data_IF_838450594483
#
_entry.id   IF_838450594483
#
_cell.length_a   1.000
_cell.length_b   1.000
_cell.length_c   1.000
_cell.angle_alpha   90.00
_cell.angle_beta   90.00
_cell.angle_gamma   90.00
#
_symmetry.space_group_name_H-M   'P 1'
#
loop_
_entity.id
_entity.type
_entity.pdbx_description
1 polymer ?
#
# COMPACT_ATOMS: atom_id res chain seq x y z
N UNK A 1 10.23 -16.33 18.39
CA UNK A 1 9.79 -15.24 17.79
C UNK A 1 9.47 -14.94 15.75
N UNK A 2 10.19 -16.46 15.92
CA UNK A 2 10.00 -16.36 14.21
C UNK A 2 8.92 -17.08 13.93
N UNK A 3 8.26 -18.82 15.22
CA UNK A 3 7.47 -18.95 14.88
C UNK A 3 6.03 -18.23 15.22
N UNK A 4 5.90 -17.17 15.98
CA UNK A 4 4.64 -16.42 16.22
C UNK A 4 4.63 -15.23 14.97
N UNK A 5 5.59 -15.01 14.14
CA UNK A 5 5.16 -14.04 13.17
C UNK A 5 4.58 -15.19 11.92
N UNK A 6 5.10 -16.39 11.78
CA UNK A 6 4.53 -17.58 10.95
C UNK A 6 3.19 -17.73 11.44
N UNK A 7 2.87 -17.59 12.69
CA UNK A 7 1.20 -18.26 13.03
C UNK A 7 0.35 -17.04 12.85
N UNK A 8 0.73 -15.95 13.26
CA UNK A 8 0.10 -14.62 12.70
C UNK A 8 -0.16 -14.44 11.31
N UNK A 9 0.66 -14.93 10.08
CA UNK A 9 0.65 -14.81 8.97
C UNK A 9 -0.01 -15.90 8.65
N UNK A 10 -0.38 -16.93 8.95
CA UNK A 10 -1.29 -18.14 8.48
C UNK A 10 -2.60 -17.95 8.62
N UNK A 11 -3.18 -16.84 9.85
CA UNK A 11 -4.79 -16.48 9.60
C UNK A 11 -4.58 -14.87 9.08
N UNK A 12 -3.71 -14.37 8.66
CA UNK A 12 -3.73 -13.05 7.81
C UNK A 12 -4.44 -13.25 6.58
N UNK A 13 -6.11 -12.27 6.46
CA UNK A 13 -6.63 -12.17 4.99
C UNK A 13 -6.00 -10.93 4.00
N UNK A 14 -5.97 -11.03 2.98
CA UNK A 14 -5.27 -9.56 2.34
C UNK A 14 -6.63 -9.04 1.88
N UNK A 15 -7.13 -8.06 2.51
CA UNK A 15 -8.42 -6.70 1.55
C UNK A 15 -7.85 -6.39 0.58
N UNK A 16 -6.66 -5.65 0.15
CA UNK A 16 -6.31 -4.92 -0.27
C UNK A 16 -4.57 -4.70 -0.76
N UNK A 17 -4.57 -4.57 -1.73
CA UNK A 17 -3.28 -4.16 -2.90
C UNK A 17 -3.38 -2.96 -3.12
N UNK A 18 -2.30 -2.53 -4.01
CA UNK A 18 -2.50 -1.59 -4.43
C UNK A 18 -3.07 -1.88 -6.07
N UNK A 19 -3.59 -0.17 -6.48
CA UNK A 19 -4.17 -0.40 -7.97
C UNK A 19 -3.39 -0.41 -8.75
N UNK A 20 -3.54 -0.47 -10.12
CA UNK A 20 -2.73 0.05 -11.31
C UNK A 20 -2.35 1.39 -11.89
N UNK A 21 -3.41 2.13 -11.12
CA UNK A 21 -3.04 3.57 -10.92
C UNK A 21 -1.89 4.27 -10.32
N UNK A 22 -1.33 3.10 -8.91
CA UNK A 22 -0.42 3.54 -8.01
C UNK A 22 0.62 3.39 -8.96
N UNK A 23 0.78 2.33 -9.78
CA UNK A 23 2.16 1.98 -11.23
C UNK A 23 2.35 3.21 -12.07
N UNK A 24 1.17 4.19 -12.20
CA UNK A 24 1.48 5.39 -13.13
C UNK A 24 2.40 6.32 -13.14
N UNK A 25 2.58 6.48 -11.57
CA UNK A 25 3.80 7.30 -11.02
C UNK A 25 5.02 6.42 -11.91
N UNK A 26 5.05 5.44 -11.39
CA UNK A 26 6.49 4.82 -12.11
C UNK A 26 6.70 4.28 -13.03
N UNK A 27 5.84 3.84 -14.37
CA UNK A 27 5.35 4.53 -15.68
C UNK A 27 6.61 5.82 -16.04
N UNK A 28 5.10 6.65 -15.34
CA UNK A 28 5.92 8.17 -15.93
C UNK A 28 7.59 8.28 -15.61
N UNK A 29 7.75 8.33 -14.37
CA UNK A 29 9.18 7.92 -14.22
C UNK A 29 9.88 7.40 -15.01
N UNK A 30 9.69 6.28 -15.16
CA UNK A 30 10.44 4.67 -16.65
C UNK A 30 10.65 6.00 -17.53
N UNK A 31 9.60 6.52 -18.41
CA UNK A 31 9.44 7.41 -19.62
C UNK A 31 10.60 8.34 -19.35
N UNK A 32 10.63 9.12 -18.80
CA UNK A 32 11.45 10.28 -18.61
C UNK A 32 12.67 9.74 -18.54
N UNK A 33 12.97 8.83 -17.45
CA UNK A 33 14.33 8.36 -17.41
C UNK A 33 14.90 7.72 -19.01
N UNK A 34 14.27 6.73 -19.34
CA UNK A 34 14.59 6.21 -20.48
C UNK A 34 14.27 7.03 -21.97
N UNK A 35 13.61 7.69 -22.33
CA UNK A 35 13.00 8.49 -23.37
C UNK A 35 13.67 9.86 -23.37
N UNK A 36 14.12 9.83 -21.84
CA UNK A 36 14.44 11.76 -21.83
C UNK A 36 16.26 11.91 -21.66
N UNK A 37 16.10 11.18 -20.15
CA UNK A 37 17.73 11.22 -19.44
C UNK A 37 18.33 10.57 -19.97
N UNK A 38 18.03 9.08 -20.82
CA UNK A 38 18.94 8.56 -21.33
C UNK A 38 19.70 8.92 -22.67
N UNK A 39 18.66 9.13 -23.91
CA UNK A 39 18.80 9.71 -25.43
C UNK A 39 20.30 11.14 -24.86
N UNK A 40 19.71 11.88 -23.75
CA UNK A 40 20.62 12.93 -23.71
C UNK A 40 22.13 12.32 -22.72
N UNK A 41 22.51 11.44 -22.18
CA UNK A 41 23.58 10.99 -21.90
C UNK A 41 23.89 10.56 -22.75
N UNK A 42 23.57 9.74 -23.83
CA UNK A 42 24.01 9.62 -25.01
C UNK A 42 24.90 10.25 -25.80
N UNK A 43 24.48 11.59 -25.49
CA UNK A 43 25.19 12.80 -26.26
C UNK A 43 26.16 13.48 -25.62
N UNK A 44 26.58 12.96 -24.71
CA UNK A 44 27.38 13.13 -23.94
C UNK A 44 29.01 12.39 -23.73
N UNK A 45 28.70 11.09 -23.42
CA UNK A 45 29.44 9.70 -23.72
C UNK A 45 28.98 8.18 -23.14
N UNK A 46 29.39 7.34 -24.28
CA UNK A 46 28.35 6.09 -23.66
C UNK A 46 29.26 5.45 -22.59
N UNK A 47 30.13 5.90 -21.45
CA UNK A 47 30.16 5.85 -20.62
C UNK A 47 28.54 6.17 -19.36
N UNK A 48 28.78 7.55 -19.94
CA UNK A 48 27.80 8.01 -18.75
C UNK A 48 26.31 7.39 -19.43
N UNK A 49 25.95 7.33 -20.43
CA UNK A 49 24.74 6.59 -21.19
C UNK A 49 24.49 5.16 -20.42
N UNK A 50 25.53 4.32 -20.32
CA UNK A 50 25.33 2.67 -19.16
C UNK A 50 25.58 3.10 -17.62
N UNK A 51 25.74 4.44 -17.08
CA UNK A 51 25.67 4.68 -15.63
C UNK A 51 24.15 5.33 -15.30
N UNK A 52 23.48 6.11 -16.45
CA UNK A 52 22.05 6.43 -16.40
C UNK A 52 21.33 5.53 -16.76
N UNK A 53 21.73 4.45 -17.56
CA UNK A 53 20.50 3.17 -17.47
C UNK A 53 20.71 2.10 -16.46
N UNK A 54 22.00 2.13 -15.84
CA UNK A 54 22.29 1.16 -14.63
C UNK A 54 20.97 1.68 -13.35
N UNK A 55 21.64 3.22 -13.18
CA UNK A 55 20.94 3.68 -12.30
C UNK A 55 19.67 3.87 -12.77
N UNK A 56 18.73 4.01 -13.72
CA UNK A 56 17.15 4.20 -13.93
C UNK A 56 16.67 3.06 -13.70
N UNK A 57 17.44 2.19 -13.94
CA UNK A 57 16.64 0.56 -13.99
C UNK A 57 16.51 0.02 -12.42
N UNK A 58 17.50 0.37 -11.80
CA UNK A 58 17.74 0.06 -10.17
C UNK A 58 16.40 1.14 -9.40
N UNK A 59 16.13 2.08 -10.12
CA UNK A 59 15.39 3.38 -9.35
C UNK A 59 13.90 3.19 -9.88
N UNK A 60 13.35 2.53 -10.76
CA UNK A 60 12.51 2.02 -11.41
C UNK A 60 12.36 1.10 -11.07
N UNK A 61 12.70 -0.23 -10.86
CA UNK A 61 12.82 -1.27 -10.16
C UNK A 61 12.44 -1.54 -8.91
N UNK A 62 13.03 -0.24 -7.82
CA UNK A 62 12.98 -0.15 -6.31
C UNK A 62 11.48 0.91 -6.48
N UNK A 63 10.87 1.30 -7.02
CA UNK A 63 9.85 1.90 -7.45
C UNK A 63 8.75 1.39 -7.18
N UNK A 64 9.09 0.49 -8.11
CA UNK A 64 7.99 -0.87 -8.68
C UNK A 64 7.80 -1.70 -7.07
N UNK A 65 8.91 -2.42 -7.06
CA UNK A 65 8.68 -3.32 -5.66
C UNK A 65 8.08 -2.69 -4.67
N UNK A 66 8.73 -1.36 -4.13
CA UNK A 66 7.96 -0.73 -3.24
C UNK A 66 6.76 -0.17 -3.12
N UNK A 67 6.16 -0.35 -4.47
CA UNK A 67 4.40 -0.32 -4.51
C UNK A 67 3.79 -1.41 -4.76
N UNK A 68 4.27 -2.20 -4.70
CA UNK A 68 3.75 -3.53 -4.99
C UNK A 68 3.85 -4.21 -3.64
N UNK A 69 4.90 -3.64 -2.76
CA UNK A 69 5.26 -4.13 -0.95
C UNK A 69 4.02 -4.11 -0.06
N UNK A 70 3.15 -2.88 -0.69
CA UNK A 70 2.18 -2.18 0.16
C UNK A 70 0.63 -3.20 0.26
N UNK A 71 0.57 -3.60 1.29
CA UNK A 71 -0.63 -4.74 1.63
C UNK A 71 -1.18 -4.05 2.64
N UNK A 72 -2.88 -4.14 2.72
CA UNK A 72 -3.60 -4.07 3.48
C UNK A 72 -4.40 -5.77 3.67
N UNK A 73 -3.97 -6.29 4.96
CA UNK A 73 -4.41 -7.26 5.64
C UNK A 73 -5.33 -7.36 7.07
N UNK A 74 -6.27 -8.27 7.51
CA UNK A 74 -6.94 -8.43 8.84
C UNK A 74 -6.73 -9.60 9.30
N UNK A 75 -6.78 -9.49 10.88
CA UNK A 75 -6.68 -10.23 11.51
C UNK A 75 -7.11 -10.90 12.83
N UNK A 76 -7.48 -11.52 13.89
CA UNK A 76 -8.68 -11.31 14.90
C UNK A 76 -8.22 -10.35 15.71
N UNK A 77 -7.13 -9.68 15.84
CA UNK A 77 -6.36 -8.98 16.17
C UNK A 77 -6.70 -7.67 15.84
N UNK A 78 -6.86 -7.24 14.77
CA UNK A 78 -6.86 -6.05 14.06
C UNK A 78 -6.97 -6.12 12.46
N UNK A 79 -6.64 -4.42 11.94
CA UNK A 79 -6.32 -4.76 10.91
C UNK A 79 -5.04 -4.28 10.66
N UNK A 80 -4.24 -4.46 9.38
CA UNK A 80 -2.94 -4.17 9.53
C UNK A 80 -2.81 -3.69 8.26
N UNK A 81 -1.49 -2.68 8.00
CA UNK A 81 -0.89 -2.49 6.77
C UNK A 81 1.19 -2.98 6.34
N UNK A 82 1.45 -3.51 5.87
CA UNK A 82 2.81 -3.59 5.60
C UNK A 82 2.89 -3.27 4.20
N UNK A 83 4.04 -2.54 4.87
CA UNK A 83 4.77 -1.35 3.18
C UNK A 83 6.52 -1.66 3.60
N UNK A 84 7.15 -1.49 2.73
CA UNK A 84 8.39 -1.03 2.62
C UNK A 84 8.99 -2.63 1.99
N UNK A 85 10.58 -2.69 1.06
CA UNK A 85 11.07 -3.20 0.32
C UNK A 85 12.32 -3.91 0.94
N UNK A 86 12.99 -2.68 1.64
CA UNK A 86 14.15 -2.86 2.24
C UNK A 86 13.74 -3.17 3.66
N UNK A 87 14.91 -4.31 4.58
CA UNK A 87 14.50 -5.02 5.75
C UNK A 87 14.58 -3.48 6.66
N UNK A 88 15.21 -2.38 6.60
CA UNK A 88 15.50 -1.42 7.63
C UNK A 88 14.41 -0.21 7.16
N UNK A 89 13.40 -0.67 6.21
CA UNK A 89 12.77 0.82 5.53
C UNK A 89 10.56 -0.26 5.91
N UNK A 90 10.96 -1.67 6.18
CA UNK A 90 9.96 -2.58 6.68
C UNK A 90 9.11 -1.87 7.92
N UNK A 91 7.93 -1.18 7.36
CA UNK A 91 6.80 -0.56 8.55
C UNK A 91 5.65 -1.76 8.14
N UNK A 92 5.15 -2.12 9.46
CA UNK A 92 3.94 -2.42 9.70
C UNK A 92 2.90 -1.42 10.79
N UNK A 93 2.25 -0.82 9.89
CA UNK A 93 1.22 -0.27 11.08
C UNK A 93 -0.26 -0.98 11.02
N UNK A 94 -1.22 -0.62 12.04
CA UNK A 94 -2.05 -1.44 12.05
C UNK A 94 -2.85 -0.70 13.67
N UNK A 95 -4.53 -0.99 13.22
CA UNK A 95 -5.56 -0.57 14.59
C UNK A 95 -6.36 -1.55 14.49
N UNK A 96 -6.58 -1.94 16.11
CA UNK A 96 -6.72 -3.02 16.70
C UNK A 96 -8.03 -3.05 16.87
N UNK A 97 -8.75 -3.81 16.27
CA UNK A 97 -10.77 -4.03 16.02
C UNK A 97 -10.83 -2.95 17.39
N UNK A 98 -10.85 -3.48 18.64
CA UNK A 98 -11.33 -2.36 19.44
C UNK A 98 -11.39 -0.67 19.32
N UNK A 99 -9.72 -0.64 18.81
CA UNK A 99 -9.59 1.08 18.43
C UNK A 99 -10.08 1.44 16.89
N UNK A 100 -10.74 0.97 16.23
CA UNK A 100 -11.10 1.08 14.69
C UNK A 100 -12.59 1.87 15.45
N UNK A 101 -12.51 3.00 14.76
CA UNK A 101 -13.71 3.93 14.24
C UNK A 101 -14.56 3.48 13.69
N UNK A 102 -14.31 4.22 12.96
CA UNK A 102 -14.81 3.60 10.86
C UNK A 102 -13.69 3.51 9.90
N UNK A 103 -14.24 2.57 9.10
CA UNK A 103 -13.60 2.64 8.02
C UNK A 103 -14.38 3.15 6.66
N UNK A 104 -13.61 4.12 5.82
CA UNK A 104 -13.92 4.76 4.92
C UNK A 104 -13.46 4.71 3.88
N UNK A 105 -13.86 5.12 2.58
CA UNK A 105 -13.00 5.75 1.39
C UNK A 105 -13.47 6.28 0.98
N UNK A 106 -12.68 7.88 0.04
CA UNK A 106 -13.13 8.05 -0.14
C UNK A 106 -13.11 8.29 -1.96
N UNK A 107 -14.24 8.82 -2.56
CA UNK A 107 -14.13 8.61 -3.75
C UNK A 107 -14.10 9.92 -4.92
N UNK A 108 -12.94 9.98 -5.88
CA UNK A 108 -13.08 11.28 -7.31
C UNK A 108 -13.02 10.52 -8.41
N UNK A 109 -13.71 11.11 -9.26
CA UNK A 109 -14.08 11.35 -10.82
C UNK A 109 -12.28 9.81 -11.22
N UNK A 110 -11.67 10.15 -10.73
CA UNK A 110 -10.47 9.50 -11.20
C UNK A 110 -10.46 8.51 -10.82
N UNK A 111 -10.65 8.20 -9.42
CA UNK A 111 -10.98 7.04 -8.15
C UNK A 111 -11.93 6.33 -9.06
N UNK A 112 -12.80 6.43 -9.54
CA UNK A 112 -14.15 5.87 -9.30
C UNK A 112 -13.99 5.46 -11.22
N UNK A 113 -13.34 6.01 -11.86
CA UNK A 113 -12.89 5.45 -13.23
C UNK A 113 -11.72 4.89 -13.33
N UNK A 114 -11.40 5.03 -12.21
CA UNK A 114 -9.80 3.19 -12.44
C UNK A 114 -9.83 2.61 -11.57
N UNK A 115 -11.28 2.81 -10.51
CA UNK A 115 -11.15 1.43 -9.61
C UNK A 115 -10.46 1.71 -8.68
N UNK A 116 -9.51 2.70 -8.27
CA UNK A 116 -8.66 3.07 -7.14
C UNK A 116 -8.79 4.15 -6.34
N UNK A 117 -9.26 3.53 -5.01
CA UNK A 117 -9.51 3.99 -3.98
C UNK A 117 -8.96 4.41 -2.69
N UNK A 118 -9.02 5.54 -2.45
CA UNK A 118 -7.92 6.44 -0.76
C UNK A 118 -8.75 5.50 0.30
N UNK A 119 -8.45 4.64 0.74
CA UNK A 119 -9.23 3.86 2.21
C UNK A 119 -8.47 4.69 3.40
N UNK A 120 -9.58 5.07 4.65
CA UNK A 120 -9.35 5.26 5.23
C UNK A 120 -9.16 4.53 6.52
N UNK A 121 -8.81 4.17 7.54
CA UNK A 121 -9.16 3.58 8.43
C UNK A 121 -8.97 4.39 9.68
N UNK A 122 -10.05 4.78 10.33
CA UNK A 122 -9.95 6.06 11.59
C UNK A 122 -9.76 5.17 12.68
N UNK A 123 -8.67 5.91 13.75
CA UNK A 123 -8.50 5.43 15.16
C UNK A 123 -9.65 6.31 16.14
N UNK A 124 -10.12 5.67 16.85
CA UNK A 124 -10.92 6.02 18.18
C UNK A 124 -10.28 6.84 19.12
N UNK A 125 -9.13 6.63 19.44
CA UNK A 125 -8.48 8.03 20.46
C UNK A 125 -7.69 8.91 19.62
N UNK A 126 -6.91 8.74 18.39
CA UNK A 126 -5.71 9.32 17.69
C UNK A 126 -6.01 9.28 16.34
N UNK A 127 -5.64 10.33 15.99
CA UNK A 127 -5.35 10.80 14.57
C UNK A 127 -4.35 10.05 13.77
N UNK A 128 -3.35 10.34 14.70
CA UNK A 128 -2.19 10.20 13.97
C UNK A 128 -1.81 8.35 13.93
N UNK A 129 -2.95 7.96 14.45
CA UNK A 129 -2.50 6.43 14.27
C UNK A 129 -3.63 5.91 13.09
N UNK A 130 -4.18 6.84 12.29
CA UNK A 130 -5.29 6.49 10.94
C UNK A 130 -4.49 5.95 10.20
N UNK A 131 -5.33 4.89 9.20
CA UNK A 131 -4.20 4.57 8.38
C UNK A 131 -5.32 4.94 7.22
N UNK A 132 -4.22 5.84 6.08
CA UNK A 132 -4.50 6.52 4.82
C UNK A 132 -3.75 5.67 4.17
N UNK A 133 -4.75 5.12 3.04
CA UNK A 133 -3.86 4.27 1.75
C UNK A 133 -4.78 4.88 0.65
N UNK A 134 -3.77 5.47 -0.25
CA UNK A 134 -4.15 6.25 -1.55
C UNK A 134 -3.75 4.43 -2.71
N UNK A 135 -4.52 4.63 -3.64
CA UNK A 135 -4.84 3.70 -4.67
C UNK A 135 -4.57 2.41 -4.43
N UNK A 136 -5.58 2.15 -3.72
CA UNK A 136 -5.96 0.62 -3.12
C UNK A 136 -6.91 0.19 -4.35
N UNK A 137 -6.67 -0.81 -4.82
CA UNK A 137 -7.35 -1.49 -5.56
C UNK A 137 -9.31 -2.19 -4.76
N UNK A 138 -10.04 -2.45 -5.41
CA UNK A 138 -11.06 -2.71 -4.38
C UNK A 138 -11.16 -2.04 -3.50
N UNK A 139 -10.99 -0.38 -3.37
CA UNK A 139 -11.06 -0.19 -1.75
C UNK A 139 -12.60 -0.34 -1.08
N UNK A 140 -13.18 0.01 -1.90
CA UNK A 140 -14.57 0.19 -1.15
C UNK A 140 -14.99 -1.27 -1.06
N UNK A 141 -14.47 -2.79 -1.74
CA UNK A 141 -15.06 -3.49 -1.03
C UNK A 141 -14.13 -4.19 0.18
N UNK A 142 -13.25 -3.46 0.60
CA UNK A 142 -11.91 -3.39 1.17
C UNK A 142 -12.66 -2.74 3.05
N UNK A 143 -13.39 -1.87 2.82
CA UNK A 143 -13.99 -1.15 3.75
C UNK A 143 -15.32 -1.54 4.26
N UNK A 144 -15.96 -2.04 3.13
CA UNK A 144 -17.07 -3.22 2.99
C UNK A 144 -17.10 -4.27 4.25
N UNK A 145 -15.70 -4.97 4.10
CA UNK A 145 -15.61 -6.16 5.03
C UNK A 145 -14.83 -5.78 6.42
N UNK A 146 -14.41 -4.96 6.33
CA UNK A 146 -13.90 -4.37 7.42
C UNK A 146 -14.44 -3.59 8.76
N UNK A 147 -15.74 -3.09 7.63
CA UNK A 147 -16.78 -2.63 8.94
C UNK A 147 -17.62 -3.81 9.13
N UNK A 148 -18.13 -4.87 8.23
CA UNK A 148 -18.82 -6.21 8.23
C UNK A 148 -18.44 -6.67 9.72
N UNK A 149 -17.01 -6.70 9.33
CA UNK A 149 -16.45 -7.67 10.74
C UNK A 149 -16.40 -6.89 12.06
N UNK A 150 -16.17 -5.84 11.96
CA UNK A 150 -15.63 -4.83 13.09
C UNK A 150 -17.33 -5.00 13.67
N UNK A 151 -18.46 -4.66 13.05
CA UNK A 151 -19.78 -4.97 13.73
C UNK A 151 -20.39 -6.46 14.16
N UNK A 152 -19.46 -7.63 13.47
CA UNK A 152 -19.85 -8.78 13.91
C UNK A 152 -18.76 -9.02 15.44
N UNK A 153 -18.09 -8.52 15.09
CA UNK A 153 -16.95 -8.36 16.73
C UNK A 153 -17.93 -8.18 17.95
N UNK A 154 -18.39 -6.57 17.15
CA UNK A 154 -18.98 -5.99 18.18
C UNK A 154 -20.15 -6.69 19.05
N UNK A 155 -21.15 -7.34 17.66
CA UNK A 155 -21.88 -8.47 18.60
C UNK A 155 -21.85 -9.30 19.39
N UNK A 156 -20.38 -9.71 19.31
CA UNK A 156 -19.78 -11.35 19.70
C UNK A 156 -19.32 -10.64 21.17
N UNK A 157 -19.89 -9.67 21.60
CA UNK A 157 -19.11 -8.81 22.78
C UNK A 157 -17.29 -8.88 22.70
N UNK A 158 -16.99 -9.31 21.83
CA UNK A 158 -15.18 -9.48 21.51
C UNK A 158 -14.34 -7.79 21.72
N UNK A 159 -15.45 -6.79 20.91
CA UNK A 159 -14.89 -5.49 21.27
C UNK A 159 -16.26 -4.47 21.69
N UNK A 160 -15.50 -4.04 23.06
CA UNK A 160 -16.71 -2.94 23.76
C UNK A 160 -16.05 -1.40 23.02
#
# INVERSE_FOLDING_TARGET
MELDKAAMTAQAHVIGVKSWLAYAGVAALAIVLFFVALPLAFLWNEIAAACVLGASALIVAYQFLSVRSVQLYYDDVGVWVVSGVLPWKKGVAGVKWRDIDEASFVNGFVSWAARSYTVRIGHRFTKDSEIVLHHIAHGRKAVETVNALHQQKIRLGVVD
#
